data_IF_908702040073
#
_entry.id   IF_908702040073
#
_cell.length_a   1.000
_cell.length_b   1.000
_cell.length_c   1.000
_cell.angle_alpha   90.00
_cell.angle_beta   90.00
_cell.angle_gamma   90.00
#
_symmetry.space_group_name_H-M   'P 1'
#
loop_
_entity.id
_entity.type
_entity.pdbx_description
1 polymer ?
#
# COMPACT_ATOMS: atom_id res chain seq x y z
N UNK A 1 3.39 -15.70 10.38
CA UNK A 1 1.66 -14.85 9.97
C UNK A 1 1.00 -14.28 8.93
N UNK A 2 0.03 -14.72 8.28
CA UNK A 2 -0.33 -14.03 6.68
C UNK A 2 -1.25 -12.97 7.68
N UNK A 3 -1.13 -11.85 6.71
CA UNK A 3 -1.94 -10.79 6.68
C UNK A 3 -3.49 -10.70 5.85
N UNK A 4 -4.35 -10.15 6.49
CA UNK A 4 -5.53 -9.96 6.38
C UNK A 4 -5.12 -9.75 4.23
N UNK A 5 -4.76 -8.85 3.96
CA UNK A 5 -4.28 -8.33 2.18
C UNK A 5 -4.14 -9.77 1.80
N UNK A 6 -2.85 -10.38 2.29
CA UNK A 6 -2.19 -11.61 1.46
C UNK A 6 -3.48 -12.21 1.43
N UNK A 7 -4.43 -12.33 2.38
CA UNK A 7 -5.50 -13.61 2.45
C UNK A 7 -6.56 -13.43 1.06
N UNK A 8 -6.85 -12.09 1.15
CA UNK A 8 -7.86 -11.65 -0.08
C UNK A 8 -7.29 -11.90 -1.74
N UNK A 9 -6.14 -11.06 -1.51
CA UNK A 9 -5.19 -11.27 -3.28
C UNK A 9 -5.23 -12.90 -3.62
N UNK A 10 -5.06 -13.92 -2.46
CA UNK A 10 -4.94 -14.89 -3.12
C UNK A 10 -6.66 -15.82 -2.59
N UNK A 11 -7.90 -14.98 -2.60
CA UNK A 11 -8.94 -15.60 -2.84
C UNK A 11 -9.55 -14.63 -4.33
N UNK A 12 -8.55 -13.79 -4.96
CA UNK A 12 -8.57 -13.36 -5.65
C UNK A 12 -8.78 -11.98 -6.25
N UNK A 13 -9.30 -11.30 -4.70
CA UNK A 13 -9.98 -10.77 -4.90
C UNK A 13 -8.64 -9.40 -5.24
N UNK A 14 -9.28 -7.94 -5.52
CA UNK A 14 -8.29 -7.20 -6.30
C UNK A 14 -7.92 -6.01 -5.05
N UNK A 15 -7.20 -5.54 -4.94
CA UNK A 15 -6.64 -4.28 -3.51
C UNK A 15 -6.01 -2.64 -4.60
N UNK A 16 -6.43 -1.80 -4.10
CA UNK A 16 -5.76 -0.79 -4.55
C UNK A 16 -6.02 0.40 -3.57
N UNK A 17 -4.72 1.50 -3.31
CA UNK A 17 -5.63 2.65 -2.74
C UNK A 17 -5.36 3.79 -3.65
N UNK A 18 -6.78 4.15 -3.82
CA UNK A 18 -7.19 5.28 -4.65
C UNK A 18 -7.66 6.67 -4.08
N UNK A 19 -6.90 7.73 -4.11
CA UNK A 19 -7.02 8.91 -3.75
C UNK A 19 -6.66 8.95 -2.01
N UNK A 20 -6.59 7.91 -1.28
CA UNK A 20 -6.10 7.75 -0.30
C UNK A 20 -7.03 6.93 0.46
N UNK A 21 -7.99 6.17 -0.06
CA UNK A 21 -8.96 5.61 0.34
C UNK A 21 -8.68 4.11 -0.09
N UNK A 22 -8.90 3.11 0.52
CA UNK A 22 -8.98 1.40 0.32
C UNK A 22 -9.86 0.86 -1.19
N UNK A 23 -9.07 1.04 -2.23
CA UNK A 23 -10.49 0.03 -2.75
C UNK A 23 -10.49 -1.40 -2.97
N UNK A 24 -11.26 -2.08 -2.87
CA UNK A 24 -11.39 -3.38 -2.95
C UNK A 24 -12.35 -4.11 -4.04
N UNK A 25 -11.97 -5.05 -5.02
CA UNK A 25 -12.76 -5.57 -5.67
C UNK A 25 -12.65 -6.97 -5.76
N UNK A 26 -13.95 -7.41 -5.53
CA UNK A 26 -14.07 -9.21 -5.15
C UNK A 26 -14.11 -9.43 -6.41
N UNK A 27 -13.35 -11.02 -6.27
CA UNK A 27 -13.22 -11.64 -7.53
C UNK A 27 -14.64 -12.17 -7.69
N UNK A 28 -16.03 -11.85 -7.32
CA UNK A 28 -17.29 -12.09 -7.17
C UNK A 28 -17.84 -11.38 -7.90
N UNK A 29 -17.65 -10.02 -7.97
CA UNK A 29 -17.91 -9.01 -8.54
C UNK A 29 -19.23 -8.29 -7.65
N UNK A 30 -19.24 -9.15 -6.58
CA UNK A 30 -20.47 -8.32 -5.37
C UNK A 30 -19.60 -7.19 -4.64
N UNK A 31 -20.27 -6.21 -3.89
CA UNK A 31 -19.65 -4.76 -3.13
C UNK A 31 -19.13 -5.62 -1.87
N UNK A 32 -18.08 -5.65 -1.16
CA UNK A 32 -17.92 -5.83 0.23
C UNK A 32 -18.35 -5.07 1.29
N UNK A 33 -19.33 -5.67 1.84
CA UNK A 33 -19.69 -5.08 3.15
C UNK A 33 -18.97 -3.07 3.98
N UNK A 34 -19.82 -2.39 3.71
CA UNK A 34 -19.35 -1.32 4.44
C UNK A 34 -18.48 -1.05 5.74
N UNK A 35 -19.25 -2.07 6.51
CA UNK A 35 -19.17 -2.07 8.48
C UNK A 35 -18.08 -3.55 7.94
N UNK A 36 -17.66 -4.15 7.13
CA UNK A 36 -16.46 -4.49 7.21
C UNK A 36 -15.20 -3.94 6.88
N UNK A 37 -15.46 -2.84 5.30
CA UNK A 37 -14.01 -2.21 5.33
C UNK A 37 -14.18 -0.84 6.32
N UNK A 38 -14.68 -0.77 7.10
CA UNK A 38 -14.33 0.37 8.03
C UNK A 38 -13.74 -0.21 9.15
N UNK A 39 -14.01 -1.03 9.69
CA UNK A 39 -12.87 -1.55 10.56
C UNK A 39 -11.77 -2.51 10.06
N UNK A 40 -11.55 -3.13 9.10
CA UNK A 40 -10.56 -3.39 8.72
C UNK A 40 -9.76 -2.36 7.80
N UNK A 41 -10.24 -2.06 7.18
CA UNK A 41 -9.48 -0.80 6.43
C UNK A 41 -7.94 -0.52 6.26
N UNK A 42 -8.10 -0.07 7.64
CA UNK A 42 -6.81 0.50 8.51
C UNK A 42 -5.58 -0.35 8.23
N UNK A 43 -6.10 -1.81 9.04
CA UNK A 43 -5.07 -3.13 9.10
C UNK A 43 -4.48 -3.57 7.55
N UNK A 44 -5.58 -3.84 6.52
CA UNK A 44 -5.37 -4.06 5.08
C UNK A 44 -4.27 -2.76 4.68
N UNK A 45 -4.84 -1.40 4.67
CA UNK A 45 -4.00 -0.39 4.21
C UNK A 45 -2.45 -0.44 4.69
N UNK A 46 -2.29 -0.43 6.52
CA UNK A 46 -1.15 -0.72 6.86
C UNK A 46 -0.68 -1.96 6.21
N UNK A 47 -0.73 -3.01 6.55
CA UNK A 47 -0.01 -4.19 6.18
C UNK A 47 0.19 -3.84 4.22
N UNK A 48 -0.34 -3.42 3.44
CA UNK A 48 0.16 -2.84 1.98
C UNK A 48 1.18 -1.93 1.87
N UNK A 49 0.81 -0.76 3.07
CA UNK A 49 2.20 0.08 2.89
C UNK A 49 3.23 -0.34 3.46
N UNK A 50 3.54 -1.58 4.50
CA UNK A 50 4.34 -1.82 4.92
C UNK A 50 5.28 -2.82 4.22
N UNK A 51 4.25 -3.44 3.09
CA UNK A 51 4.94 -4.61 1.94
C UNK A 51 5.59 -3.79 1.01
N UNK A 52 5.11 -2.21 0.61
CA UNK A 52 5.65 -1.45 -0.14
C UNK A 52 7.34 -0.92 0.20
N UNK A 53 6.87 -0.44 1.20
CA UNK A 53 8.19 0.10 2.36
C UNK A 53 8.07 1.64 1.86
N UNK A 54 7.10 2.35 2.46
CA UNK A 54 5.86 3.40 1.82
C UNK A 54 5.30 4.16 3.07
N UNK A 55 5.17 4.75 4.02
CA UNK A 55 4.65 5.54 4.58
C UNK A 55 3.32 6.35 4.54
N UNK A 56 2.11 6.31 5.11
CA UNK A 56 1.00 7.34 4.81
C UNK A 56 0.94 7.74 6.35
N UNK A 57 0.23 9.21 6.15
CA UNK A 57 -0.14 10.03 7.04
C UNK A 57 -2.00 9.69 7.30
N UNK A 58 -2.33 9.18 8.46
CA UNK A 58 -4.08 9.50 9.11
C UNK A 58 -4.14 11.33 9.94
N UNK A 59 -5.06 12.19 8.97
CA UNK A 59 -5.44 13.42 10.00
C UNK A 59 -5.89 12.93 10.97
N UNK A 60 -5.14 13.45 12.34
CA UNK A 60 -5.55 13.20 13.84
C UNK A 60 -6.52 14.39 14.47
N UNK A 61 -6.05 15.88 13.66
CA UNK A 61 -6.97 17.05 13.94
C UNK A 61 -6.30 18.17 13.53
N UNK A 62 -6.95 19.40 13.96
CA UNK A 62 -6.04 20.67 13.44
C UNK A 62 -6.00 21.69 14.58
N UNK A 63 -5.54 22.67 14.41
CA UNK A 63 -5.43 23.93 15.33
C UNK A 63 -4.85 25.19 14.77
N UNK A 64 -5.51 26.26 15.27
CA UNK A 64 -5.12 27.66 14.45
C UNK A 64 -4.63 28.56 15.55
N UNK A 65 -3.72 29.43 14.52
CA UNK A 65 -2.67 29.89 15.84
C UNK A 65 -2.17 31.17 14.94
N UNK A 66 -1.58 32.30 15.80
CA UNK A 66 -0.45 33.41 15.12
C UNK A 66 1.17 32.82 15.27
N UNK A 67 1.92 32.55 14.18
CA UNK A 67 2.57 31.56 13.81
C UNK A 67 4.11 33.08 13.86
N UNK A 68 5.19 32.91 14.28
CA UNK A 68 6.61 33.67 13.75
C UNK A 68 6.58 34.95 14.34
N UNK A 69 7.19 35.51 14.32
CA UNK A 69 7.43 36.85 14.97
C UNK A 69 6.21 38.10 14.16
N UNK A 70 6.02 37.93 13.02
CA UNK A 70 4.97 38.82 12.75
C UNK A 70 3.97 38.42 12.82
N UNK A 71 3.75 37.40 13.63
CA UNK A 71 2.25 37.07 14.17
C UNK A 71 1.63 35.96 12.72
N UNK A 72 2.03 35.61 11.89
CA UNK A 72 1.27 35.28 10.74
C UNK A 72 0.06 34.42 10.96
N UNK A 73 -0.66 34.24 10.57
CA UNK A 73 -2.13 33.79 10.72
C UNK A 73 -2.08 32.55 10.12
N UNK A 74 -1.66 31.08 11.19
CA UNK A 74 -1.41 29.88 10.55
C UNK A 74 -2.55 28.83 11.24
N UNK A 75 -2.90 27.70 9.97
CA UNK A 75 -3.53 26.21 10.41
C UNK A 75 -3.02 25.20 10.36
N UNK A 76 -2.85 24.61 11.37
CA UNK A 76 -1.66 23.66 11.90
C UNK A 76 -2.44 22.10 11.98
N UNK A 77 -2.40 21.18 10.52
CA UNK A 77 -2.77 20.19 10.77
C UNK A 77 -2.16 19.18 11.04
N UNK A 78 -2.29 18.56 12.32
CA UNK A 78 -1.87 17.23 12.65
C UNK A 78 -1.94 15.76 11.81
N UNK A 79 -1.18 15.00 11.68
CA UNK A 79 -0.84 13.81 11.55
C UNK A 79 -0.27 13.01 12.22
N UNK A 80 -1.05 11.35 11.98
CA UNK A 80 -0.34 10.05 12.61
C UNK A 80 0.03 9.31 11.42
N UNK A 81 1.38 8.83 11.50
CA UNK A 81 2.21 7.33 10.78
C UNK A 81 1.28 6.54 11.09
N UNK A 82 0.64 5.98 9.87
CA UNK A 82 -0.12 4.49 9.51
C UNK A 82 1.05 3.39 9.97
N UNK A 83 1.71 3.68 9.38
CA UNK A 83 2.87 2.49 9.60
C UNK A 83 4.04 2.87 10.78
N UNK A 84 4.58 3.74 11.94
CA UNK A 84 5.56 3.79 12.60
C UNK A 84 4.97 4.63 13.80
N UNK A 85 3.33 5.08 13.49
CA UNK A 85 2.80 5.67 14.70
C UNK A 85 2.93 7.48 14.86
N UNK A 86 4.23 7.72 14.33
CA UNK A 86 4.99 8.92 15.15
C UNK A 86 3.72 10.26 14.31
N UNK A 87 3.99 11.04 15.32
CA UNK A 87 2.83 12.18 14.32
C UNK A 87 4.09 13.25 14.02
N UNK A 88 3.34 13.72 12.43
CA UNK A 88 3.65 14.57 12.25
C UNK A 88 2.90 15.62 11.52
N UNK A 89 3.03 17.09 10.86
CA UNK A 89 2.14 18.23 11.10
C UNK A 89 2.75 19.25 9.74
N UNK A 90 1.73 19.50 9.58
CA UNK A 90 1.85 20.75 8.49
C UNK A 90 1.31 22.31 8.96
N UNK A 91 1.89 23.00 8.57
CA UNK A 91 1.42 24.67 8.67
C UNK A 91 0.71 25.56 7.45
N UNK A 92 -0.59 25.76 7.18
CA UNK A 92 -0.82 26.84 6.11
C UNK A 92 -1.31 28.15 6.81
N UNK A 93 -1.16 29.29 5.66
CA UNK A 93 -1.02 30.36 6.05
C UNK A 93 -3.09 30.43 4.97
N UNK A 94 -4.01 31.37 6.81
CA UNK A 94 -5.40 31.10 6.95
C UNK A 94 -5.40 32.84 7.13
N UNK A 95 -6.62 32.66 6.95
CA UNK A 95 -7.26 34.56 7.56
C UNK A 95 -7.78 33.93 8.94
N UNK A 96 -7.66 34.66 9.97
CA UNK A 96 -7.86 34.07 11.50
C UNK A 96 -8.70 35.23 11.85
N UNK A 97 -8.90 36.25 11.33
CA UNK A 97 -9.97 37.68 11.15
C UNK A 97 -10.76 37.81 10.49
N UNK A 98 -12.32 38.80 11.20
CA UNK A 98 -12.77 39.21 10.30
C UNK A 98 -12.67 40.34 9.49
N UNK A 99 -13.44 40.13 8.16
CA UNK A 99 -13.03 41.21 6.81
C UNK A 99 -14.18 42.01 6.61
N UNK A 100 -15.30 41.71 7.69
CA UNK A 100 -16.58 42.85 7.74
C UNK A 100 -16.70 42.83 9.06
N UNK A 101 -17.56 43.85 9.55
CA UNK A 101 -17.77 44.46 11.13
C UNK A 101 -19.46 43.70 10.69
N UNK A 102 -19.75 42.63 11.32
CA UNK A 102 -20.97 41.99 11.76
C UNK A 102 -21.56 42.17 13.03
N UNK A 103 -22.87 42.04 13.25
CA UNK A 103 -23.66 41.28 14.95
C UNK A 103 -22.44 40.70 15.81
N UNK A 104 -21.91 39.96 14.91
CA UNK A 104 -20.84 39.23 15.96
C UNK A 104 -19.69 39.95 16.26
N UNK A 105 -19.54 41.06 16.05
CA UNK A 105 -18.86 41.61 16.17
C UNK A 105 -17.51 42.58 15.08
N UNK A 106 -16.41 43.79 15.31
CA UNK A 106 -15.96 44.35 14.35
C UNK A 106 -14.94 43.80 13.10
N UNK A 107 -15.30 44.16 12.54
CA UNK A 107 -13.85 44.07 11.02
C UNK A 107 -12.45 43.58 11.91
N UNK A 108 -11.53 43.03 11.56
CA UNK A 108 -10.13 42.90 12.18
C UNK A 108 -10.35 42.37 13.28
N UNK A 109 -11.50 42.27 13.67
CA UNK A 109 -11.82 41.36 15.41
C UNK A 109 -11.41 39.59 15.30
N UNK A 110 -10.62 39.05 16.01
CA UNK A 110 -10.46 37.55 15.94
C UNK A 110 -11.91 36.27 15.62
N UNK A 111 -11.62 35.92 14.68
CA UNK A 111 -12.67 34.70 14.61
C UNK A 111 -12.75 33.85 15.54
N UNK A 112 -14.16 32.75 15.69
CA UNK A 112 -14.09 32.14 17.09
C UNK A 112 -13.15 31.50 16.69
N UNK A 113 -13.15 30.61 18.02
CA UNK A 113 -11.83 29.33 18.40
C UNK A 113 -11.81 28.64 17.11
N UNK A 114 -11.00 28.28 16.22
CA UNK A 114 -11.06 27.23 15.41
C UNK A 114 -11.56 27.56 14.07
N UNK A 115 -12.36 28.79 13.93
CA UNK A 115 -12.85 28.79 12.91
C UNK A 115 -11.54 29.85 11.76
N UNK A 116 -11.96 29.53 10.68
CA UNK A 116 -10.54 30.51 9.98
C UNK A 116 -11.85 30.02 8.78
N UNK A 117 -10.27 31.03 7.47
CA UNK A 117 -11.30 31.46 6.19
C UNK A 117 -9.76 31.29 5.22
N UNK A 118 -10.21 31.00 4.15
CA UNK A 118 -9.51 29.94 3.36
C UNK A 118 -9.76 31.25 1.56
N UNK A 119 -8.03 31.52 1.28
CA UNK A 119 -8.41 32.08 -0.24
C UNK A 119 -8.54 30.81 -1.11
N UNK A 120 -8.68 31.72 -2.50
CA UNK A 120 -8.67 30.54 -3.49
C UNK A 120 -7.74 29.97 -3.75
N UNK A 121 -6.74 31.24 -4.31
CA UNK A 121 -5.08 31.50 -4.69
C UNK A 121 -4.23 30.41 -3.28
N UNK A 122 -4.89 30.06 -2.17
CA UNK A 122 -4.16 29.56 -0.86
C UNK A 122 -3.32 28.17 -1.21
N UNK A 123 -2.41 27.89 -0.60
CA UNK A 123 -1.64 26.29 -0.70
C UNK A 123 -2.79 25.20 0.07
N UNK A 124 -3.73 25.99 1.15
CA UNK A 124 -4.67 25.02 2.18
C UNK A 124 -5.76 24.78 0.39
N UNK A 125 -6.28 25.70 0.09
CA UNK A 125 -7.38 25.44 -1.30
C UNK A 125 -7.01 24.49 -2.55
N UNK A 126 -5.66 24.62 -2.81
CA UNK A 126 -4.80 23.75 -3.44
C UNK A 126 -4.86 22.07 -3.15
N UNK A 127 -4.49 22.10 -1.67
CA UNK A 127 -4.40 20.98 -1.27
C UNK A 127 -5.78 20.15 -0.78
N UNK A 128 -6.46 21.24 -0.31
CA UNK A 128 -8.31 20.47 -0.45
C UNK A 128 -9.11 19.83 -1.99
N UNK A 129 -8.56 20.75 -3.00
CA UNK A 129 -8.89 20.39 -3.70
C UNK A 129 -8.31 18.78 -4.86
N UNK A 130 -7.00 19.08 -3.81
CA UNK A 130 -6.34 17.73 -4.49
C UNK A 130 -6.92 16.26 -3.47
N UNK A 131 -7.48 16.58 -2.53
CA UNK A 131 -7.99 15.73 -2.09
C UNK A 131 -9.15 14.92 -2.59
N UNK A 132 -9.60 15.67 -3.65
CA UNK A 132 -10.94 15.02 -4.10
C UNK A 132 -12.60 15.31 -3.07
N UNK A 133 -11.88 15.64 -2.26
CA UNK A 133 -13.03 15.81 -1.36
C UNK A 133 -14.40 17.18 -1.93
N UNK A 134 -15.27 16.65 -1.60
CA UNK A 134 -16.33 18.21 -1.67
C UNK A 134 -16.09 19.30 -0.65
N UNK A 135 -16.14 20.55 -1.76
CA UNK A 135 -16.02 21.39 -1.31
C UNK A 135 -16.85 22.27 -0.47
N UNK A 136 -16.77 22.78 0.59
CA UNK A 136 -17.79 23.85 1.50
C UNK A 136 -18.87 24.62 0.36
N UNK A 137 -19.96 24.67 0.78
CA UNK A 137 -20.74 25.61 -0.16
C UNK A 137 -20.66 26.96 -0.13
N UNK A 138 -19.36 27.36 1.14
CA UNK A 138 -18.93 28.64 1.60
C UNK A 138 -17.56 28.37 1.78
N UNK A 139 -16.61 29.17 1.04
CA UNK A 139 -15.13 29.57 1.66
C UNK A 139 -14.94 29.53 3.32
N UNK A 140 -16.16 30.12 3.67
CA UNK A 140 -15.75 30.20 5.19
C UNK A 140 -15.59 29.43 6.35
N UNK A 141 -16.55 27.62 5.41
CA UNK A 141 -17.06 26.79 6.31
C UNK A 141 -15.85 25.52 6.14
N UNK A 142 -14.68 25.94 6.05
CA UNK A 142 -13.66 24.51 5.48
C UNK A 142 -13.91 24.20 6.93
N UNK A 143 -13.67 24.93 8.26
CA UNK A 143 -13.53 24.40 9.80
C UNK A 143 -14.92 23.50 9.89
N UNK A 144 -15.87 23.50 9.10
CA UNK A 144 -17.17 22.31 9.63
C UNK A 144 -16.47 21.00 8.64
N UNK A 145 -15.61 21.13 7.35
CA UNK A 145 -15.69 20.10 6.58
C UNK A 145 -14.04 19.34 6.84
N UNK A 146 -13.24 19.82 8.12
CA UNK A 146 -12.32 19.18 8.41
C UNK A 146 -12.22 17.53 8.90
N UNK A 147 -13.34 17.47 9.46
CA UNK A 147 -13.56 15.95 9.88
C UNK A 147 -13.14 14.92 8.29
N UNK A 148 -13.61 15.54 7.54
CA UNK A 148 -14.16 14.63 6.04
C UNK A 148 -12.30 14.06 5.97
N UNK A 149 -11.44 14.91 6.19
CA UNK A 149 -10.09 14.38 5.92
C UNK A 149 -9.30 12.87 6.93
N UNK A 150 -10.06 12.73 7.82
CA UNK A 150 -10.38 11.09 8.41
C UNK A 150 -10.19 10.49 7.40
N UNK A 151 -11.05 10.57 6.64
CA UNK A 151 -11.19 9.39 5.54
C UNK A 151 -9.97 9.20 4.24
N UNK A 152 -9.08 10.03 4.74
CA UNK A 152 -7.85 10.10 3.56
C UNK A 152 -6.77 9.28 3.94
N UNK A 153 -6.01 8.53 3.32
CA UNK A 153 -4.54 8.89 3.38
C UNK A 153 -3.49 9.81 3.48
N UNK A 154 -2.24 10.67 3.29
CA UNK A 154 -1.97 11.04 2.57
C UNK A 154 -0.26 10.89 3.00
N UNK A 155 0.31 10.84 1.86
CA UNK A 155 1.80 11.09 1.28
C UNK A 155 2.10 12.39 1.33
N UNK A 156 3.48 12.23 1.76
CA UNK A 156 4.28 13.59 1.31
C UNK A 156 5.45 13.83 2.75
N UNK A 157 6.69 14.49 1.73
CA UNK A 157 7.87 14.82 2.54
C UNK A 157 7.78 14.79 3.65
N UNK A 158 8.74 14.11 4.84
CA UNK A 158 8.44 15.10 5.73
C UNK A 158 10.27 15.27 6.31
N UNK A 159 10.03 16.48 6.69
CA UNK A 159 11.75 17.05 7.70
C UNK A 159 11.20 17.60 9.09
N UNK A 160 12.19 16.93 9.42
CA UNK A 160 11.99 17.41 11.25
C UNK A 160 10.61 17.50 11.89
N UNK A 161 9.66 16.35 11.24
CA UNK A 161 8.08 16.28 12.02
C UNK A 161 7.47 17.20 11.27
N UNK A 162 7.75 17.88 10.41
CA UNK A 162 7.02 18.82 9.48
C UNK A 162 6.64 18.31 7.84
N UNK A 163 5.78 18.02 7.69
CA UNK A 163 5.55 17.70 6.78
C UNK A 163 5.47 19.31 5.40
N UNK A 164 6.28 19.04 4.50
CA UNK A 164 6.02 19.65 2.99
C UNK A 164 4.28 19.34 2.74
N UNK A 165 4.33 20.99 2.64
CA UNK A 165 2.96 21.24 2.10
C UNK A 165 2.49 21.33 0.64
N UNK A 166 3.78 20.86 -0.23
CA UNK A 166 3.66 21.19 -1.22
C UNK A 166 3.85 20.12 -1.88
N UNK A 167 4.24 18.45 -1.34
CA UNK A 167 4.29 17.50 -1.73
C UNK A 167 3.25 16.82 -0.97
N UNK A 168 2.11 17.07 0.11
CA UNK A 168 1.71 16.41 0.95
C UNK A 168 0.07 16.39 -0.55
N UNK A 169 -0.18 14.95 -0.55
CA UNK A 169 -1.12 14.42 -1.06
C UNK A 169 -2.01 13.31 -1.20
N UNK A 170 -2.94 12.50 -1.59
CA UNK A 170 -3.68 11.49 -1.05
C UNK A 170 -2.69 10.37 -1.79
N UNK A 171 -2.69 9.76 -0.87
CA UNK A 171 -1.75 8.16 -1.83
C UNK A 171 -2.51 7.73 -2.49
N UNK A 172 -1.95 7.04 -3.41
CA UNK A 172 -2.28 6.34 -4.92
C UNK A 172 -0.96 4.72 -4.72
N UNK A 173 -2.17 3.81 -5.04
CA UNK A 173 -1.06 2.75 -5.11
C UNK A 173 -2.01 1.70 -5.89
N UNK A 174 -1.57 1.15 -6.89
CA UNK A 174 -2.25 0.44 -7.90
C UNK A 174 -2.18 -0.78 -7.36
N UNK A 175 -2.62 -1.71 -8.11
CA UNK A 175 -3.47 -2.92 -7.61
C UNK A 175 -2.25 -4.14 -7.86
N UNK A 176 -1.17 -3.51 -9.24
CA UNK A 176 0.12 -4.48 -9.52
C UNK A 176 1.24 -4.37 -8.33
N UNK A 177 1.34 -3.26 -8.28
CA UNK A 177 2.12 -2.59 -6.62
C UNK A 177 1.68 -3.36 -5.24
N UNK A 178 0.56 -3.76 -5.03
CA UNK A 178 0.10 -4.22 -4.03
C UNK A 178 0.44 -5.81 -4.21
N UNK A 179 0.20 -5.96 -5.37
CA UNK A 179 -0.11 -8.03 -5.61
C UNK A 179 1.85 -8.37 -5.63
N UNK A 180 2.68 -7.44 -6.24
CA UNK A 180 4.07 -7.69 -6.53
C UNK A 180 4.48 -7.76 -4.58
N UNK A 181 4.04 -6.41 -4.06
CA UNK A 181 4.40 -6.81 -3.15
C UNK A 181 4.22 -7.55 -1.98
N UNK A 182 3.07 -7.87 -2.18
CA UNK A 182 2.38 -8.79 -1.14
C UNK A 182 2.60 -10.56 -1.56
N UNK A 183 2.78 -11.14 -2.57
CA UNK A 183 2.52 -12.15 -3.25
C UNK A 183 3.89 -12.26 -4.29
N UNK A 184 4.43 -11.18 -4.87
CA UNK A 184 5.41 -11.65 -5.94
C UNK A 184 6.56 -11.82 -5.38
N UNK A 185 6.73 -11.79 -3.90
CA UNK A 185 8.38 -12.60 -3.30
C UNK A 185 8.23 -14.24 -3.71
N UNK A 186 7.57 -14.55 -4.58
CA UNK A 186 8.41 -16.35 -5.11
C UNK A 186 9.12 -15.96 -6.11
N UNK A 187 9.83 -14.90 -6.23
CA UNK A 187 10.59 -14.95 -7.68
C UNK A 187 11.81 -14.64 -7.00
N UNK A 188 13.38 -14.86 -6.89
CA UNK A 188 14.37 -15.43 -5.42
C UNK A 188 14.98 -13.92 -5.98
N UNK A 189 15.64 -13.53 -4.47
CA UNK A 189 17.21 -13.65 -4.71
C UNK A 189 17.79 -12.59 -5.66
N UNK A 190 17.59 -11.86 -5.96
CA UNK A 190 18.36 -11.07 -7.64
C UNK A 190 18.86 -9.94 -7.49
N UNK A 191 19.27 -9.08 -5.94
CA UNK A 191 19.38 -8.01 -5.82
C UNK A 191 20.59 -7.82 -4.68
N UNK A 192 21.60 -8.81 -4.63
CA UNK A 192 22.87 -9.18 -4.17
C UNK A 192 23.68 -9.90 -4.56
N UNK A 193 23.87 -9.63 -5.87
CA UNK A 193 25.03 -10.00 -6.90
C UNK A 193 25.07 -9.52 -7.73
N UNK A 194 25.15 -8.30 -7.96
CA UNK A 194 25.30 -7.80 -9.13
C UNK A 194 27.03 -6.70 -8.66
N UNK A 195 27.43 -6.84 -7.43
CA UNK A 195 28.31 -6.11 -6.50
C UNK A 195 29.62 -6.79 -6.29
N UNK A 196 30.14 -7.88 -6.96
CA UNK A 196 31.20 -8.31 -6.87
C UNK A 196 31.88 -9.52 -7.88
N UNK A 197 32.05 -8.71 -9.68
CA UNK A 197 32.87 -9.00 -10.70
C UNK A 197 33.22 -7.40 -11.20
N UNK A 198 33.54 -6.40 -10.03
CA UNK A 198 34.61 -5.42 -11.16
C UNK A 198 35.60 -5.62 -9.70
N UNK A 199 37.32 -5.76 -10.56
CA UNK A 199 38.31 -5.69 -9.43
C UNK A 199 39.21 -7.13 -9.71
N UNK A 200 39.41 -7.62 -11.15
CA UNK A 200 40.81 -7.79 -11.19
C UNK A 200 41.42 -7.23 -12.25
N UNK A 201 41.90 -6.01 -12.89
CA UNK A 201 42.62 -5.78 -13.82
C UNK A 201 43.70 -6.19 -13.62
N UNK A 202 44.33 -6.92 -14.59
CA UNK A 202 45.73 -7.86 -14.88
C UNK A 202 46.46 -6.58 -15.23
N UNK A 203 47.66 -6.24 -14.73
CA UNK A 203 48.53 -5.37 -15.26
C UNK A 203 49.74 -6.28 -16.56
N UNK A 204 49.77 -6.06 -17.31
CA UNK A 204 51.00 -5.82 -18.57
C UNK A 204 51.75 -7.08 -18.75
N UNK A 205 51.19 -7.71 -19.79
CA UNK A 205 52.56 -8.61 -20.65
C UNK A 205 51.99 -8.02 -21.97
N UNK A 206 53.17 -6.98 -22.87
CA UNK A 206 52.97 -7.29 -24.36
C UNK A 206 53.26 -8.19 -24.83
N UNK A 207 53.04 -8.85 -26.20
CA UNK A 207 53.48 -9.11 -27.73
C UNK A 207 52.45 -10.05 -28.55
N UNK A 208 52.68 -9.47 -30.00
CA UNK A 208 52.34 -9.25 -31.12
C UNK A 208 51.52 -10.07 -31.81
N UNK A 209 50.69 -9.82 -33.11
CA UNK A 209 49.62 -10.43 -33.19
C UNK A 209 49.85 -11.84 -34.17
N UNK A 210 48.92 -12.61 -34.73
CA UNK A 210 48.17 -13.48 -35.45
C UNK A 210 48.68 -14.53 -35.91
N UNK A 211 47.76 -15.68 -35.98
CA UNK A 211 47.89 -16.55 -37.42
C UNK A 211 46.64 -17.87 -37.36
N UNK A 212 46.34 -17.17 -38.34
CA UNK A 212 45.11 -18.61 -39.35
C UNK A 212 44.12 -19.17 -38.39
N UNK A 213 42.85 -18.87 -39.08
CA UNK A 213 41.85 -19.61 -39.19
C UNK A 213 41.93 -20.80 -39.93
N UNK A 214 41.78 -22.23 -38.98
CA UNK A 214 41.75 -23.54 -39.84
C UNK A 214 40.65 -23.87 -39.67
N UNK A 215 39.72 -24.59 -40.53
CA UNK A 215 38.03 -25.41 -40.41
C UNK A 215 38.80 -26.75 -40.11
N UNK A 216 38.45 -27.58 -39.18
CA UNK A 216 38.21 -29.36 -39.52
C UNK A 216 36.53 -29.56 -39.82
N UNK A 217 36.03 -30.37 -40.47
CA UNK A 217 34.64 -30.83 -40.87
C UNK A 217 34.69 -31.79 -39.92
N UNK A 218 33.02 -32.26 -39.93
CA UNK A 218 32.34 -33.42 -39.04
C UNK A 218 32.60 -35.18 -39.99
N UNK A 219 32.89 -35.77 -39.64
CA UNK A 219 32.54 -36.88 -39.87
C UNK A 219 31.48 -37.91 -39.24
N UNK A 220 30.20 -38.52 -39.86
CA UNK A 220 29.62 -39.14 -39.40
C UNK A 220 29.76 -40.82 -39.80
N UNK A 221 29.49 -41.91 -38.80
CA UNK A 221 29.65 -42.95 -39.14
C UNK A 221 28.65 -44.13 -38.42
N UNK A 222 27.74 -44.98 -39.03
CA UNK A 222 26.72 -45.97 -38.55
C UNK A 222 27.49 -46.73 -38.08
N UNK A 223 26.70 -47.91 -37.33
CA UNK A 223 26.70 -49.31 -37.91
C UNK A 223 26.29 -49.44 -36.07
N UNK A 224 24.80 -50.48 -35.58
CA UNK A 224 24.18 -51.61 -36.36
C UNK A 224 24.66 -52.86 -35.48
N UNK A 225 23.40 -53.26 -34.14
CA UNK A 225 23.48 -54.61 -34.23
C UNK A 225 24.41 -55.49 -33.26
N UNK A 226 24.04 -56.16 -32.20
CA UNK A 226 23.14 -56.41 -32.05
C UNK A 226 23.61 -57.65 -29.99
N UNK A 227 22.33 -57.92 -29.39
CA UNK A 227 22.36 -59.26 -28.66
C UNK A 227 21.37 -58.94 -27.23
N UNK A 228 20.39 -59.69 -27.83
CA UNK A 228 19.33 -60.30 -26.63
C UNK A 228 19.77 -60.66 -25.23
N UNK A 229 19.26 -60.68 -24.31
CA UNK A 229 18.39 -61.80 -23.48
C UNK A 229 17.88 -61.28 -22.04
N UNK A 230 16.91 -61.73 -22.10
CA UNK A 230 15.25 -61.22 -20.82
C UNK A 230 15.88 -61.37 -19.93
N UNK A 231 15.83 -60.70 -18.65
CA UNK A 231 15.47 -61.18 -17.34
C UNK A 231 14.36 -60.09 -16.56
N UNK A 232 13.02 -60.98 -16.40
CA UNK A 232 11.71 -60.67 -15.75
C UNK A 232 12.34 -60.19 -14.01
N UNK A 233 12.12 -59.22 -13.39
CA UNK A 233 11.70 -59.00 -11.94
C UNK A 233 10.83 -58.01 -11.24
N UNK A 234 9.29 -58.49 -11.61
CA UNK A 234 8.43 -57.79 -10.64
C UNK A 234 9.31 -57.88 -9.08
N UNK A 235 9.20 -56.43 -9.01
CA UNK A 235 8.47 -56.19 -7.17
C UNK A 235 8.09 -54.99 -6.84
N UNK A 236 6.71 -55.35 -5.93
CA UNK A 236 5.97 -54.11 -5.14
C UNK A 236 6.26 -53.39 -4.43
N UNK A 237 6.41 -52.28 -4.60
CA UNK A 237 6.47 -50.72 -3.71
C UNK A 237 4.75 -50.45 -3.26
N UNK A 238 4.42 -50.48 -1.93
CA UNK A 238 3.16 -49.73 -1.46
C UNK A 238 3.52 -48.66 -1.06
N UNK A 239 1.90 -48.01 -1.62
CA UNK A 239 1.99 -46.39 -1.58
C UNK A 239 1.50 -46.34 -0.40
N UNK A 240 1.68 -45.42 0.90
CA UNK A 240 0.65 -45.00 2.03
C UNK A 240 -0.39 -44.09 1.59
N UNK A 241 -0.98 -44.56 2.10
CA UNK A 241 -2.87 -43.49 1.97
C UNK A 241 -2.26 -42.35 2.47
N UNK A 242 -3.23 -40.87 1.12
CA UNK A 242 -2.94 -39.80 1.66
C UNK A 242 -4.61 -39.45 2.08
N UNK A 243 -4.67 -39.31 3.11
CA UNK A 243 -5.95 -38.75 4.10
C UNK A 243 -7.00 -37.90 2.52
N UNK A 244 -8.17 -38.07 2.56
CA UNK A 244 -9.28 -37.43 1.68
C UNK A 244 -9.59 -36.28 2.42
N UNK A 245 -9.30 -34.85 1.78
CA UNK A 245 -9.98 -33.79 2.21
C UNK A 245 -11.39 -33.79 1.60
N UNK A 246 -12.30 -33.48 2.57
CA UNK A 246 -13.74 -33.71 2.09
C UNK A 246 -14.24 -32.71 1.06
N UNK A 247 -14.90 -33.29 -0.01
CA UNK A 247 -14.95 -32.83 -1.38
C UNK A 247 -15.43 -31.71 -0.57
N UNK A 248 -15.78 -30.59 -0.87
CA UNK A 248 -16.19 -29.30 -0.78
C UNK A 248 -17.33 -29.17 -2.24
N UNK A 249 -18.44 -28.65 -1.49
CA UNK A 249 -19.62 -29.12 -2.26
C UNK A 249 -19.73 -28.11 -3.29
N UNK A 250 -20.72 -28.16 -4.40
CA UNK A 250 -20.46 -27.09 -5.62
C UNK A 250 -21.63 -25.27 -5.06
N UNK A 251 -20.82 -24.84 -4.92
CA UNK A 251 -21.66 -23.55 -4.50
C UNK A 251 -22.88 -23.20 -4.63
N UNK A 252 -23.47 -23.99 -5.39
CA UNK A 252 -24.84 -23.95 -5.59
C UNK A 252 -25.56 -24.53 -4.43
N UNK A 253 -25.28 -25.29 -3.52
CA UNK A 253 -25.77 -26.23 -2.55
C UNK A 253 -24.83 -25.69 -1.18
N UNK A 254 -24.59 -24.64 -0.69
CA UNK A 254 -24.16 -24.19 0.12
C UNK A 254 -25.35 -23.41 0.44
N UNK A 255 -25.75 -23.43 2.13
CA UNK A 255 -26.74 -22.97 2.48
C UNK A 255 -25.93 -21.69 3.60
N UNK A 256 -26.85 -20.64 4.20
CA UNK A 256 -26.14 -19.34 4.69
C UNK A 256 -25.72 -19.77 5.69
N UNK A 257 -26.04 -20.66 6.92
CA UNK A 257 -25.84 -20.83 7.87
C UNK A 257 -23.88 -21.84 7.49
N UNK A 258 -24.17 -22.13 6.54
CA UNK A 258 -22.58 -22.62 6.78
C UNK A 258 -21.43 -21.26 6.34
N UNK A 259 -22.15 -19.72 5.94
CA UNK A 259 -21.33 -18.61 5.78
C UNK A 259 -20.84 -18.24 6.98
N UNK A 260 -21.70 -18.30 7.85
CA UNK A 260 -21.73 -17.80 9.34
C UNK A 260 -20.94 -18.62 10.66
N UNK A 261 -21.02 -20.18 9.68
CA UNK A 261 -19.50 -20.95 10.62
C UNK A 261 -18.66 -20.65 10.81
N UNK A 262 -18.05 -19.87 9.35
CA UNK A 262 -16.59 -19.31 9.16
C UNK A 262 -16.52 -18.60 9.87
N UNK A 263 -17.14 -17.39 10.32
CA UNK A 263 -16.40 -16.70 11.15
C UNK A 263 -17.05 -16.73 11.89
N UNK A 264 -18.13 -17.40 13.13
CA UNK A 264 -18.09 -17.84 14.07
C UNK A 264 -17.46 -18.88 15.31
N UNK A 265 -16.26 -19.62 14.71
CA UNK A 265 -15.06 -20.61 14.76
C UNK A 265 -13.70 -19.27 15.21
N UNK A 266 -14.26 -17.84 15.14
CA UNK A 266 -13.19 -17.61 15.76
C UNK A 266 -12.97 -16.43 17.19
N UNK A 267 -14.06 -17.34 17.93
CA UNK A 267 -14.23 -17.14 19.34
C UNK A 267 -14.03 -18.16 20.30
N UNK A 268 -13.64 -19.31 19.88
CA UNK A 268 -13.51 -20.46 21.33
C UNK A 268 -12.49 -21.16 20.87
N UNK A 269 -11.27 -20.81 20.39
CA UNK A 269 -9.83 -21.21 21.19
C UNK A 269 -9.36 -20.57 22.03
N UNK A 270 -10.20 -20.51 23.21
CA UNK A 270 -9.22 -19.79 24.54
C UNK A 270 -9.98 -20.12 25.41
N UNK A 271 -9.67 -21.26 25.77
CA UNK A 271 -10.16 -22.56 27.12
C UNK A 271 -8.90 -23.44 26.92
N UNK A 272 -8.59 -23.56 28.03
CA UNK A 272 -7.52 -24.92 27.66
C UNK A 272 -6.14 -25.46 27.40
N UNK A 273 -5.13 -25.00 27.38
CA UNK A 273 -4.26 -25.63 28.65
C UNK A 273 -3.14 -24.51 28.98
#
# INVERSE_FOLDING_TARGET
MECLATKLLRRGDTLSIERGRLAIQSASGKPVPSEWIDSKALDICRSVLMAIGIDAFRYAGYSTGLYGKHKSAGLTLRFTSVVTGETAYAIFNVDLTRKRSTAGGKAGAPLPAGEFRVGERSHFYKFWVGTGLQMPDRMQRFHKCMGKLSSILMGGEVSKDRLDVQSLRPVIITADQVRQALIGHKKGTTRTQLGHKEGTTSGHKEMAPAHAVQRLQPIPTTCVSNHESKLIRKDDNKAVPTIPLPPSKPPQNQSVDEWLGAYDSLDNDSVDI
#
